data_IF_630641486373
#
_entry.id   IF_630641486373
#
_cell.length_a   1.000
_cell.length_b   1.000
_cell.length_c   1.000
_cell.angle_alpha   90.00
_cell.angle_beta   90.00
_cell.angle_gamma   90.00
#
_symmetry.space_group_name_H-M   'P 1'
#
loop_
_entity.id
_entity.type
_entity.pdbx_description
1 polymer ?
#
# COMPACT_ATOMS: atom_id res chain seq x y z
N UNK A 1 18.12 -0.18 5.68
CA UNK A 1 16.64 -0.38 4.89
C UNK A 1 16.87 0.04 3.52
N UNK A 2 16.58 -0.50 2.50
CA UNK A 2 15.95 -0.50 1.42
C UNK A 2 14.39 0.40 1.34
N UNK A 3 13.80 0.93 0.69
CA UNK A 3 12.94 1.18 -0.18
C UNK A 3 12.08 0.06 -0.61
N UNK A 4 13.03 -1.11 -0.69
CA UNK A 4 12.88 -2.40 -1.63
C UNK A 4 12.28 -3.46 -0.36
N UNK A 5 13.02 -3.61 0.75
CA UNK A 5 12.22 -3.84 2.01
C UNK A 5 10.98 -4.10 2.20
N UNK A 6 9.76 -2.66 2.38
CA UNK A 6 9.21 -2.11 2.75
C UNK A 6 7.94 -2.59 1.45
N UNK A 7 8.21 -2.37 0.20
CA UNK A 7 7.96 -2.65 -0.74
C UNK A 7 7.59 -4.05 -0.84
N UNK A 8 8.59 -4.68 -0.54
CA UNK A 8 8.95 -6.44 -0.90
C UNK A 8 7.43 -6.76 -0.10
N UNK A 9 7.31 -6.83 1.40
CA UNK A 9 6.72 -6.75 2.13
C UNK A 9 5.46 -6.47 2.06
N UNK A 10 5.19 -5.52 1.23
CA UNK A 10 3.82 -4.82 0.73
C UNK A 10 3.03 -5.51 -0.01
N UNK A 11 4.14 -5.78 -1.20
CA UNK A 11 3.63 -7.05 -2.30
C UNK A 11 2.63 -8.33 -1.77
N UNK A 12 3.39 -8.95 -0.62
CA UNK A 12 3.04 -9.79 -0.56
C UNK A 12 2.51 -10.10 0.44
N UNK A 13 1.53 -8.62 1.13
CA UNK A 13 0.54 -8.87 2.40
C UNK A 13 1.20 -9.06 3.59
N UNK A 14 2.30 -9.39 3.82
CA UNK A 14 3.25 -9.61 4.90
C UNK A 14 2.93 -8.51 6.23
N UNK A 15 2.18 -7.83 6.26
CA UNK A 15 1.96 -6.91 7.48
C UNK A 15 2.44 -6.62 8.46
N UNK A 16 2.95 -8.17 9.24
CA UNK A 16 3.50 -7.82 10.84
C UNK A 16 5.55 -7.84 10.32
N UNK A 17 5.82 -8.14 9.00
CA UNK A 17 7.02 -7.77 9.03
C UNK A 17 7.09 -6.24 8.55
N UNK A 18 6.42 -5.65 7.42
CA UNK A 18 6.05 -4.39 7.14
C UNK A 18 6.56 -3.62 8.63
N UNK A 19 5.46 -4.35 9.60
CA UNK A 19 5.29 -3.33 10.79
C UNK A 19 6.95 -2.89 11.20
N UNK A 20 7.22 -4.50 11.25
CA UNK A 20 8.56 -4.20 11.92
C UNK A 20 9.76 -3.49 11.43
N UNK A 21 9.82 -3.82 9.89
CA UNK A 21 10.55 -2.99 9.16
C UNK A 21 10.29 -1.20 9.77
N UNK A 22 9.46 -0.98 9.53
CA UNK A 22 8.81 0.18 9.69
C UNK A 22 9.11 1.14 11.10
N UNK A 23 8.90 0.31 11.98
CA UNK A 23 9.48 0.62 13.35
C UNK A 23 11.02 0.38 13.64
N UNK A 24 11.48 -0.34 12.57
CA UNK A 24 12.77 -0.22 12.87
C UNK A 24 13.93 0.87 11.97
N UNK A 25 12.91 1.86 11.52
CA UNK A 25 13.14 2.94 10.95
C UNK A 25 13.34 2.90 9.32
N UNK A 26 12.65 1.95 8.65
CA UNK A 26 12.36 1.85 7.08
C UNK A 26 11.29 2.90 7.21
N UNK A 27 11.67 3.50 6.23
CA UNK A 27 10.40 4.86 5.44
C UNK A 27 9.37 3.46 4.96
N UNK A 28 8.46 4.09 5.10
CA UNK A 28 6.50 3.52 4.58
C UNK A 28 6.50 4.78 2.89
N UNK A 29 6.95 4.11 2.09
CA UNK A 29 6.39 5.28 0.55
C UNK A 29 5.67 4.36 0.10
N UNK A 30 5.14 5.63 -0.69
CA UNK A 30 4.18 5.52 -2.23
C UNK A 30 3.94 4.32 -2.43
N UNK A 31 5.56 3.58 -2.54
CA UNK A 31 5.52 2.30 -3.47
C UNK A 31 5.08 1.28 -3.19
N UNK A 32 5.51 1.40 -1.60
CA UNK A 32 4.68 0.28 -0.78
C UNK A 32 2.98 0.06 -0.78
N UNK A 33 2.44 1.45 -0.88
CA UNK A 33 1.20 1.22 -1.18
C UNK A 33 0.92 0.74 -2.80
N UNK A 34 1.47 1.60 -3.62
CA UNK A 34 1.30 0.77 -4.49
C UNK A 34 1.51 -0.56 -4.98
N UNK A 35 2.17 -1.20 -4.10
CA UNK A 35 2.58 -2.82 -4.56
C UNK A 35 1.36 -3.79 -3.36
N UNK A 36 1.07 -3.11 -2.32
CA UNK A 36 -0.04 -3.62 -1.58
C UNK A 36 -1.23 -3.99 -2.17
N UNK A 37 -1.74 -2.68 -3.02
CA UNK A 37 -2.99 -2.35 -4.22
C UNK A 37 -2.93 -3.11 -5.02
N UNK A 38 -0.97 -3.49 -5.84
CA UNK A 38 -1.10 -4.70 -6.73
C UNK A 38 -1.98 -6.19 -6.28
N UNK A 39 -1.27 -6.30 -4.83
CA UNK A 39 -1.36 -7.38 -3.86
C UNK A 39 -3.15 -7.93 -3.68
N UNK A 40 -3.69 -6.47 -3.90
CA UNK A 40 -4.83 -6.29 -3.36
C UNK A 40 -4.97 -6.81 -1.50
N UNK A 41 -3.83 -6.37 -0.82
CA UNK A 41 -3.39 -6.36 0.21
C UNK A 41 -4.35 -5.58 1.17
N UNK A 42 -5.58 -5.13 1.62
CA UNK A 42 -6.45 -4.44 2.25
C UNK A 42 -5.68 -3.92 3.40
N UNK A 43 -5.28 -4.79 4.47
CA UNK A 43 -4.83 -4.99 5.49
C UNK A 43 -3.54 -4.19 5.96
N UNK A 44 -2.86 -4.32 4.61
CA UNK A 44 -1.76 -3.66 4.85
C UNK A 44 -1.90 -2.33 4.15
N UNK A 45 -2.58 -1.70 3.60
CA UNK A 45 -3.40 -0.31 2.90
C UNK A 45 -3.54 0.43 4.19
N UNK A 46 -4.55 -0.32 5.28
CA UNK A 46 -4.97 0.05 6.14
C UNK A 46 -4.26 0.94 6.95
N UNK A 47 -3.19 -0.03 7.28
CA UNK A 47 -2.01 0.10 8.62
C UNK A 47 -1.27 1.33 8.00
N UNK A 48 -0.78 1.15 6.67
CA UNK A 48 0.11 2.22 6.24
C UNK A 48 -0.99 3.66 5.96
N UNK A 49 -1.96 3.76 5.94
CA UNK A 49 -3.02 4.54 5.69
C UNK A 49 -2.97 5.32 6.99
N UNK A 50 -2.90 4.36 8.09
CA UNK A 50 -3.03 5.03 9.29
C UNK A 50 -1.75 5.44 10.13
N UNK A 51 -0.80 4.95 9.41
CA UNK A 51 1.07 5.82 9.88
C UNK A 51 1.04 6.86 9.28
N UNK A 52 -0.05 7.45 8.55
CA UNK A 52 -0.04 8.46 7.59
C UNK A 52 1.24 8.68 6.27
N UNK A 53 1.21 7.05 6.03
CA UNK A 53 1.70 7.16 4.55
C UNK A 53 1.22 7.70 3.72
N UNK A 54 2.58 8.24 2.58
CA UNK A 54 1.69 8.66 1.33
C UNK A 54 1.54 7.68 0.31
N UNK A 55 0.08 8.48 -0.41
CA UNK A 55 0.04 7.15 -1.59
C UNK A 55 -0.45 8.38 -2.87
N UNK A 56 -0.52 7.30 -4.02
CA UNK A 56 -0.93 8.40 -5.26
C UNK A 56 -1.76 7.37 -6.18
N UNK A 57 -2.23 8.00 -7.39
CA UNK A 57 -3.17 7.43 -8.09
C UNK A 57 -2.10 6.08 -8.82
N UNK A 58 -1.00 6.18 -8.37
CA UNK A 58 -0.75 4.35 -8.87
C UNK A 58 -0.96 3.28 -8.22
N UNK A 59 -1.27 3.62 -6.98
CA UNK A 59 -1.78 3.04 -5.71
C UNK A 59 -3.24 2.51 -6.81
N UNK A 60 -4.63 3.77 -6.56
CA UNK A 60 -5.45 3.10 -7.21
C UNK A 60 -5.39 2.37 -8.76
N UNK A 61 -4.74 3.26 -9.57
CA UNK A 61 -3.87 1.92 -10.76
C UNK A 61 -3.86 0.44 -10.43
N UNK A 62 -2.92 0.22 -9.76
CA UNK A 62 -2.38 -1.10 -9.29
C UNK A 62 -3.69 -1.85 -8.70
N UNK A 63 -4.28 -1.53 -8.01
CA UNK A 63 -5.10 -2.28 -7.32
C UNK A 63 -6.34 -2.55 -8.81
N UNK A 64 -6.83 -1.22 -9.96
CA UNK A 64 -7.43 -1.69 -10.94
C UNK A 64 -6.95 -2.50 -11.85
N UNK A 65 -5.67 -2.22 -12.20
CA UNK A 65 -5.43 -3.61 -13.34
C UNK A 65 -5.09 -5.03 -12.64
N UNK A 66 -5.34 -5.19 -11.07
CA UNK A 66 -5.16 -6.15 -10.67
C UNK A 66 -6.62 -6.80 -10.26
N UNK A 67 -7.42 -6.00 -11.03
CA UNK A 67 -9.18 -6.72 -10.34
C UNK A 67 -9.62 -6.42 -9.21
N UNK A 68 -8.59 -6.07 -7.86
CA UNK A 68 -9.11 -5.81 -6.59
C UNK A 68 -10.42 -4.86 -6.58
N UNK A 69 -11.67 -5.30 -6.91
CA UNK A 69 -12.55 -4.09 -6.65
C UNK A 69 -13.16 -4.11 -5.15
N UNK A 70 -12.74 -4.73 -4.29
CA UNK A 70 -13.49 -4.44 -2.96
C UNK A 70 -12.25 -3.26 -2.40
N UNK A 71 -10.95 -3.40 -2.79
CA UNK A 71 -9.84 -2.73 -2.47
C UNK A 71 -10.27 -1.08 -3.32
N UNK A 72 -10.47 -1.36 -4.49
CA UNK A 72 -10.92 -0.08 -5.17
C UNK A 72 -12.02 1.34 -4.35
N UNK A 73 -13.01 0.33 -3.97
CA UNK A 73 -14.20 0.79 -2.77
C UNK A 73 -13.83 1.39 -1.31
N UNK A 74 -12.64 0.70 -1.27
CA UNK A 74 -12.06 1.17 -0.11
C UNK A 74 -11.13 2.48 -0.50
N UNK A 75 -10.21 2.63 -1.55
CA UNK A 75 -9.21 3.61 -1.66
C UNK A 75 -10.27 4.47 -2.12
N UNK A 76 -11.52 4.44 -2.72
CA UNK A 76 -12.32 5.96 -2.95
C UNK A 76 -12.98 6.46 -1.68
N UNK A 77 -13.54 5.51 -0.76
CA UNK A 77 -14.01 5.96 0.26
C UNK A 77 -12.56 6.85 1.26
N UNK A 78 -11.38 6.47 1.09
CA UNK A 78 -10.41 6.74 1.84
C UNK A 78 -10.02 8.51 1.06
N UNK A 79 -10.80 8.70 -0.25
CA UNK A 79 -9.99 9.84 -0.73
C UNK A 79 -8.62 9.72 -1.90
N UNK A 80 -8.66 8.45 -2.39
CA UNK A 80 -7.26 8.27 -3.00
C UNK A 80 -7.28 8.53 -4.25
N UNK A 81 -6.20 9.45 -4.60
CA UNK A 81 -6.42 9.82 -6.28
C UNK A 81 -6.83 9.09 -7.07
N UNK A 82 -8.17 9.20 -8.26
CA UNK A 82 -7.98 8.41 -9.04
C UNK A 82 -7.03 8.86 -10.25
N UNK A 83 -6.23 8.13 -10.67
CA UNK A 83 -5.77 8.48 -12.31
C UNK A 83 -6.43 8.97 -13.20
N UNK A 84 -5.97 10.09 -13.86
CA UNK A 84 -7.04 10.61 -15.00
C UNK A 84 -6.85 9.67 -16.04
#
# INVERSE_FOLDING_TARGET
WSLTTSARAAAGGHLRALQWAVENGCPASEEACARAAAGGHLEVLEWLRRIGCPWDARTFREAATAGHSDLLEWLRGQGCPEPD
#
